data_IF_200889623311
#
_entry.id   IF_200889623311
#
_cell.length_a   1.000
_cell.length_b   1.000
_cell.length_c   1.000
_cell.angle_alpha   90.00
_cell.angle_beta   90.00
_cell.angle_gamma   90.00
#
_symmetry.space_group_name_H-M   'P 1'
#
loop_
_entity.id
_entity.type
_entity.pdbx_description
1 polymer ?
#
# COMPACT_ATOMS: atom_id res chain seq x y z
N UNK A 1 -71.86 34.71 -18.05
CA UNK A 1 -72.30 33.51 -17.60
C UNK A 1 -71.02 32.34 -18.20
N UNK A 2 -70.45 31.87 -17.88
CA UNK A 2 -69.46 30.71 -18.29
C UNK A 2 -68.08 30.82 -17.31
N UNK A 3 -68.25 30.41 -16.49
CA UNK A 3 -66.95 29.51 -15.90
C UNK A 3 -66.05 29.06 -16.50
N UNK A 4 -64.81 29.40 -16.90
CA UNK A 4 -63.71 28.81 -17.59
C UNK A 4 -62.83 27.77 -16.89
N UNK A 5 -62.87 27.14 -16.13
CA UNK A 5 -62.36 25.94 -15.60
C UNK A 5 -60.60 25.97 -15.88
N UNK A 6 -59.37 26.29 -15.44
CA UNK A 6 -58.51 26.69 -15.84
C UNK A 6 -58.03 24.91 -15.18
N UNK A 7 -57.62 23.82 -16.41
CA UNK A 7 -56.86 22.54 -15.81
C UNK A 7 -55.95 22.63 -15.93
N UNK A 8 -54.70 22.52 -14.58
CA UNK A 8 -53.55 22.82 -14.51
C UNK A 8 -53.40 21.25 -14.93
N UNK A 9 -52.97 21.45 -16.39
CA UNK A 9 -52.21 19.80 -16.67
C UNK A 9 -51.01 20.05 -16.02
N UNK A 10 -50.64 19.10 -14.61
CA UNK A 10 -49.24 18.75 -14.73
C UNK A 10 -48.30 17.64 -15.30
N UNK A 11 -47.32 17.94 -15.63
CA UNK A 11 -46.81 17.69 -17.29
C UNK A 11 -46.43 16.14 -16.28
N UNK A 12 -46.17 15.17 -17.07
CA UNK A 12 -45.73 14.05 -16.42
C UNK A 12 -44.24 13.82 -16.78
N UNK A 13 -43.31 15.26 -17.04
CA UNK A 13 -41.63 15.54 -16.94
C UNK A 13 -41.31 15.36 -15.56
N UNK A 14 -42.17 15.47 -14.44
CA UNK A 14 -41.06 15.67 -13.13
C UNK A 14 -40.60 14.63 -12.66
N UNK A 15 -41.45 13.61 -12.66
CA UNK A 15 -40.92 12.45 -11.88
C UNK A 15 -40.05 11.46 -12.30
N UNK A 16 -39.68 11.90 -13.86
CA UNK A 16 -38.85 10.93 -14.68
C UNK A 16 -37.28 11.84 -14.41
N UNK A 17 -37.24 12.87 -13.99
CA UNK A 17 -36.45 14.08 -13.59
C UNK A 17 -35.92 13.76 -12.48
N UNK A 18 -36.74 13.37 -10.72
CA UNK A 18 -36.81 12.92 -9.91
C UNK A 18 -36.50 11.25 -9.45
N UNK A 19 -36.19 10.54 -10.34
CA UNK A 19 -35.89 9.42 -10.18
C UNK A 19 -34.51 9.34 -10.70
N UNK A 20 -33.91 10.09 -11.41
CA UNK A 20 -32.70 10.35 -12.72
C UNK A 20 -32.15 10.61 -11.66
N UNK A 21 -32.35 11.89 -10.87
CA UNK A 21 -31.41 12.73 -9.93
C UNK A 21 -31.44 11.54 -8.15
N UNK A 22 -31.81 10.59 -7.72
CA UNK A 22 -31.97 10.14 -7.32
C UNK A 22 -30.82 8.34 -7.32
N UNK A 23 -31.00 7.93 -9.18
CA UNK A 23 -29.94 6.83 -9.07
C UNK A 23 -28.62 7.59 -9.33
N UNK A 24 -28.32 8.95 -9.87
CA UNK A 24 -27.13 9.27 -10.06
C UNK A 24 -26.41 9.81 -8.61
N UNK A 25 -26.96 9.79 -7.41
CA UNK A 25 -27.02 9.91 -5.86
C UNK A 25 -26.60 9.21 -5.44
N UNK A 26 -26.92 7.61 -5.77
CA UNK A 26 -26.64 6.29 -5.00
C UNK A 26 -25.58 5.81 -5.70
N UNK A 27 -25.19 5.88 -6.88
CA UNK A 27 -23.55 5.44 -7.48
C UNK A 27 -22.69 6.40 -7.02
N UNK A 28 -22.75 7.29 -6.58
CA UNK A 28 -21.60 8.42 -6.37
C UNK A 28 -20.87 7.69 -4.96
N UNK A 29 -21.72 7.28 -3.90
CA UNK A 29 -21.15 6.88 -3.00
C UNK A 29 -20.85 5.47 -2.68
N UNK A 30 -21.08 4.25 -3.62
CA UNK A 30 -20.07 2.84 -3.44
C UNK A 30 -18.88 3.20 -4.17
N UNK A 31 -18.47 4.42 -4.33
CA UNK A 31 -17.02 4.61 -5.30
C UNK A 31 -16.07 5.10 -3.65
N UNK A 32 -16.19 5.62 -2.60
CA UNK A 32 -15.83 6.68 -1.80
C UNK A 32 -15.11 5.79 -0.76
N UNK A 33 -14.89 4.52 -0.68
CA UNK A 33 -15.11 3.80 0.34
C UNK A 33 -14.45 2.70 0.14
N UNK A 34 -13.74 2.35 -0.61
CA UNK A 34 -12.69 0.95 -0.49
C UNK A 34 -11.89 1.60 0.00
N UNK A 35 -11.43 1.56 1.66
CA UNK A 35 -10.24 0.95 2.61
C UNK A 35 -9.02 0.41 1.76
N UNK A 36 -8.22 1.27 1.64
CA UNK A 36 -7.00 0.31 0.73
C UNK A 36 -6.45 -0.64 2.10
N UNK A 37 -6.27 -1.36 1.97
CA UNK A 37 -6.02 -2.54 2.71
C UNK A 37 -4.45 -2.77 2.57
N UNK A 38 -3.48 -3.28 3.15
CA UNK A 38 -2.07 -3.64 2.56
C UNK A 38 -2.33 -4.94 2.22
N UNK A 39 -1.60 -5.24 1.18
CA UNK A 39 -1.24 -6.80 0.79
C UNK A 39 -0.42 -7.39 2.30
N UNK A 40 -0.96 -8.39 2.10
CA UNK A 40 -0.45 -9.48 3.65
C UNK A 40 1.24 -9.65 3.01
N UNK A 41 1.68 -9.77 4.18
CA UNK A 41 3.22 -9.77 4.12
C UNK A 41 3.38 -11.64 3.98
N UNK A 42 4.30 -11.83 2.92
CA UNK A 42 5.17 -13.36 2.74
C UNK A 42 5.71 -13.76 4.12
N UNK A 43 5.35 -14.67 4.50
CA UNK A 43 6.10 -15.05 5.35
C UNK A 43 7.68 -15.34 5.18
N UNK A 44 8.87 -15.28 5.64
CA UNK A 44 10.32 -15.53 5.59
C UNK A 44 10.47 -16.04 6.91
N UNK A 45 11.23 -17.68 6.74
CA UNK A 45 12.31 -17.75 8.07
C UNK A 45 13.38 -17.41 7.89
N UNK A 46 14.35 -17.19 9.04
CA UNK A 46 15.70 -17.01 8.91
C UNK A 46 16.03 -18.47 8.76
N UNK A 47 17.52 -18.68 7.78
CA UNK A 47 18.29 -19.80 7.65
C UNK A 47 19.35 -19.76 7.73
N UNK A 48 20.60 -20.17 8.79
CA UNK A 48 22.00 -19.97 8.58
C UNK A 48 21.73 -18.47 8.83
N UNK A 49 21.16 -17.70 9.69
CA UNK A 49 21.48 -16.11 10.34
C UNK A 49 21.22 -15.85 9.13
N UNK A 50 20.36 -15.56 8.15
CA UNK A 50 19.84 -15.01 7.03
C UNK A 50 18.35 -15.55 6.42
N UNK A 51 18.20 -13.90 6.02
CA UNK A 51 16.98 -14.32 5.43
C UNK A 51 16.90 -14.11 3.57
N UNK A 52 16.40 -14.82 3.11
CA UNK A 52 16.86 -14.70 1.53
C UNK A 52 15.38 -15.06 0.74
N UNK A 53 15.21 -13.86 -0.36
CA UNK A 53 14.52 -13.68 -0.88
C UNK A 53 14.84 -14.25 -2.18
N UNK A 54 14.03 -15.04 -3.52
CA UNK A 54 14.52 -15.48 -4.71
C UNK A 54 13.89 -13.78 -5.59
N UNK A 55 15.31 -13.25 -6.25
CA UNK A 55 15.44 -12.19 -7.08
C UNK A 55 13.35 -12.38 -8.39
N UNK A 56 13.91 -13.69 -8.87
CA UNK A 56 12.22 -13.87 -9.45
C UNK A 56 11.06 -13.83 -8.90
N UNK A 57 10.60 -13.44 -7.71
CA UNK A 57 9.69 -13.11 -7.19
C UNK A 57 9.34 -11.47 -6.70
N UNK A 58 10.40 -10.47 -7.17
CA UNK A 58 10.17 -9.69 -6.44
C UNK A 58 10.44 -8.37 -7.96
N UNK A 59 11.22 -8.89 -9.06
CA UNK A 59 11.46 -8.67 -10.11
C UNK A 59 10.53 -8.01 -10.98
N UNK A 60 9.23 -7.67 -10.83
CA UNK A 60 8.58 -6.78 -11.33
C UNK A 60 8.01 -5.49 -11.67
N UNK A 61 9.09 -4.97 -10.55
CA UNK A 61 8.43 -3.82 -9.69
C UNK A 61 7.79 -3.07 -9.44
N UNK A 62 6.79 -4.36 -8.68
CA UNK A 62 5.69 -3.99 -7.55
C UNK A 62 6.43 -3.85 -6.02
N UNK A 63 5.52 -3.47 -5.49
CA UNK A 63 5.61 -3.36 -3.94
C UNK A 63 5.51 -4.68 -3.34
N UNK A 64 6.49 -5.80 -3.15
CA UNK A 64 6.33 -6.82 -1.97
C UNK A 64 6.72 -6.70 -0.91
N UNK A 65 6.06 -6.99 0.06
CA UNK A 65 5.58 -6.95 1.17
C UNK A 65 6.06 -8.42 2.02
N UNK A 66 7.63 -8.57 2.68
CA UNK A 66 7.99 -9.77 4.01
C UNK A 66 7.51 -9.41 5.00
N UNK A 67 7.25 -10.20 6.10
CA UNK A 67 7.33 -10.99 7.39
C UNK A 67 8.35 -11.62 8.34
N UNK A 68 9.38 -11.07 8.76
CA UNK A 68 10.55 -12.04 9.91
C UNK A 68 9.78 -12.33 10.87
N UNK A 69 9.80 -13.14 11.51
CA UNK A 69 9.15 -13.43 13.34
C UNK A 69 10.98 -13.35 13.49
N UNK A 70 10.73 -12.73 14.97
CA UNK A 70 11.95 -12.08 15.87
C UNK A 70 11.63 -13.83 16.65
N UNK A 71 13.05 -14.18 17.58
CA UNK A 71 12.73 -15.11 18.62
C UNK A 71 12.06 -14.32 19.76
N UNK A 72 11.95 -13.52 19.72
CA UNK A 72 11.03 -12.60 21.00
C UNK A 72 9.49 -13.20 20.42
N UNK A 73 9.14 -13.14 19.39
CA UNK A 73 7.64 -13.20 18.82
C UNK A 73 7.66 -12.29 17.93
N UNK A 74 8.09 -10.72 17.63
CA UNK A 74 7.60 -9.89 17.40
C UNK A 74 7.78 -10.04 15.38
N UNK A 75 6.82 -9.58 14.75
CA UNK A 75 7.02 -9.86 13.71
C UNK A 75 7.54 -8.36 12.83
N UNK A 76 8.68 -8.30 12.41
CA UNK A 76 9.27 -7.27 11.21
C UNK A 76 8.93 -7.50 9.76
N UNK A 77 8.21 -6.39 9.56
CA UNK A 77 7.68 -6.60 7.84
C UNK A 77 8.70 -5.14 7.10
N UNK A 78 8.92 -5.88 5.90
CA UNK A 78 9.70 -5.23 5.30
C UNK A 78 8.90 -5.50 4.02
N UNK A 79 9.37 -4.25 2.92
CA UNK A 79 9.54 -4.20 1.88
C UNK A 79 10.52 -4.18 0.56
N UNK A 80 10.55 -4.69 -0.61
CA UNK A 80 11.28 -4.90 -1.56
C UNK A 80 11.03 -4.66 -2.87
N UNK A 81 11.22 -4.02 -3.71
CA UNK A 81 11.16 -3.24 -5.20
C UNK A 81 11.93 -3.30 -6.16
N UNK A 82 11.87 -3.28 -7.30
CA UNK A 82 12.86 -3.03 -8.46
C UNK A 82 12.40 -2.03 -8.63
N UNK A 83 13.65 -1.36 -8.38
CA UNK A 83 13.73 0.25 -8.96
C UNK A 83 13.92 0.52 -10.35
N UNK A 84 14.87 -0.45 -10.75
CA UNK A 84 14.70 -0.18 -12.45
C UNK A 84 16.61 -1.45 -12.77
N UNK A 85 16.48 -1.52 -13.80
CA UNK A 85 18.10 -2.99 -14.33
C UNK A 85 18.19 -3.96 -12.93
N UNK A 86 18.85 -4.08 -12.62
CA UNK A 86 19.21 -5.10 -11.45
C UNK A 86 19.48 -4.16 -9.69
N UNK A 87 18.69 -3.10 -9.76
CA UNK A 87 19.06 -2.03 -8.16
C UNK A 87 17.00 -2.85 -7.51
N UNK A 88 17.50 -2.97 -6.65
CA UNK A 88 16.73 -3.03 -5.82
C UNK A 88 16.41 -1.90 -4.22
N UNK A 89 15.22 -1.69 -3.86
CA UNK A 89 15.09 -1.19 -2.48
C UNK A 89 14.83 -1.81 -1.65
N UNK A 90 15.18 -2.05 -0.57
CA UNK A 90 15.00 -3.10 0.66
C UNK A 90 14.95 -1.49 1.67
N UNK A 91 13.95 -1.68 2.56
CA UNK A 91 13.49 -1.17 3.63
C UNK A 91 12.64 -2.03 4.63
N UNK A 92 12.22 -1.09 6.14
CA UNK A 92 11.11 -1.81 6.44
C UNK A 92 9.97 -1.47 6.33
N UNK A 93 9.19 -1.91 6.78
CA UNK A 93 7.48 -1.44 6.41
C UNK A 93 7.26 -0.44 7.62
N UNK A 94 7.82 0.48 7.56
CA UNK A 94 8.01 1.67 8.86
C UNK A 94 8.82 3.00 8.48
N UNK A 95 8.58 4.29 8.54
CA UNK A 95 8.85 5.03 8.51
C UNK A 95 9.04 5.81 10.10
N UNK A 96 10.36 6.55 10.06
CA UNK A 96 10.57 7.23 10.79
C UNK A 96 9.55 8.27 11.59
N UNK A 97 8.40 8.69 10.49
CA UNK A 97 7.33 10.06 11.01
C UNK A 97 5.76 8.90 11.27
N UNK A 98 5.93 8.14 10.15
CA UNK A 98 4.39 7.37 10.58
C UNK A 98 4.09 6.29 11.38
N UNK A 99 5.70 5.46 11.69
CA UNK A 99 5.74 4.75 12.37
C UNK A 99 5.37 2.93 11.39
N UNK A 100 5.05 2.09 12.37
CA UNK A 100 4.59 0.85 11.21
C UNK A 100 3.06 0.51 10.68
N UNK A 101 3.01 1.76 10.12
CA UNK A 101 2.02 1.74 9.42
C UNK A 101 1.79 0.92 8.11
N UNK A 102 2.83 0.77 7.35
CA UNK A 102 3.46 0.09 6.01
C UNK A 102 3.03 1.07 4.98
N UNK A 103 3.08 0.86 3.83
CA UNK A 103 2.98 1.07 2.67
C UNK A 103 2.30 0.85 1.43
N UNK A 104 1.35 0.94 0.69
CA UNK A 104 0.55 0.57 -0.33
C UNK A 104 0.81 0.56 -1.55
N UNK A 105 0.67 0.04 -2.70
CA UNK A 105 0.88 0.47 -4.23
C UNK A 105 -0.62 0.89 -4.51
N UNK A 106 -0.41 2.36 -4.91
CA UNK A 106 -1.87 3.01 -5.90
C UNK A 106 -1.00 3.28 -7.08
N UNK A 107 -2.04 3.17 -8.20
CA UNK A 107 -1.72 3.01 -9.81
C UNK A 107 -0.28 3.42 -9.91
N UNK A 108 0.53 1.98 -9.48
CA UNK A 108 2.04 1.56 -9.75
C UNK A 108 2.86 2.50 -9.17
N UNK A 109 2.58 3.59 -8.09
CA UNK A 109 3.33 4.09 -6.87
C UNK A 109 2.98 3.85 -5.99
N UNK A 110 3.90 3.76 -4.81
CA UNK A 110 4.61 3.40 -3.64
C UNK A 110 3.89 4.40 -2.73
N UNK A 111 2.90 4.47 -1.67
CA UNK A 111 2.35 5.22 -1.03
C UNK A 111 2.47 4.95 0.61
N UNK A 112 2.71 6.03 1.29
CA UNK A 112 3.01 5.45 2.59
C UNK A 112 0.94 5.61 3.37
N UNK A 113 1.10 4.67 3.50
CA UNK A 113 -0.48 4.45 4.41
C UNK A 113 -1.37 5.25 5.13
N UNK A 114 -0.17 5.91 5.83
CA UNK A 114 -0.76 7.20 7.15
C UNK A 114 -1.16 8.30 6.18
N UNK A 115 0.35 8.98 5.91
CA UNK A 115 0.01 10.55 5.31
C UNK A 115 0.39 10.60 3.59
N UNK A 116 -0.53 9.46 2.93
CA UNK A 116 -0.60 9.67 1.67
C UNK A 116 0.72 10.43 1.10
N UNK A 117 1.66 10.50 0.80
CA UNK A 117 2.96 10.76 0.83
C UNK A 117 2.94 9.29 -0.13
N UNK A 118 3.58 9.97 -1.90
CA UNK A 118 4.05 8.77 -2.67
C UNK A 118 6.01 9.08 -2.50
N UNK A 119 6.24 8.04 -2.63
CA UNK A 119 7.81 7.76 -2.05
C UNK A 119 8.16 7.50 -4.12
N UNK A 120 9.30 8.02 -3.93
CA UNK A 120 10.11 7.92 -4.96
C UNK A 120 10.80 6.47 -4.64
N UNK A 121 10.71 5.50 -6.28
CA UNK A 121 11.31 4.44 -5.95
C UNK A 121 12.58 4.34 -5.95
N UNK A 122 13.23 5.15 -6.51
CA UNK A 122 15.04 5.46 -6.19
C UNK A 122 15.08 5.57 -4.94
N UNK A 123 14.70 6.47 -4.03
CA UNK A 123 14.53 6.52 -2.63
C UNK A 123 14.33 5.27 -1.48
N UNK A 124 13.71 4.09 -2.11
CA UNK A 124 13.41 3.38 -1.24
C UNK A 124 14.66 2.56 -0.70
N UNK A 125 15.11 2.39 0.70
CA UNK A 125 16.65 2.02 1.29
C UNK A 125 17.47 3.20 1.38
N UNK A 126 17.15 4.09 1.42
CA UNK A 126 17.73 6.00 2.00
C UNK A 126 17.25 6.22 3.25
N UNK A 127 17.55 6.77 3.55
CA UNK A 127 17.21 6.76 5.45
C UNK A 127 16.37 8.81 5.13
N UNK A 128 15.36 8.98 5.67
CA UNK A 128 15.19 10.43 5.82
C UNK A 128 13.58 10.32 5.46
N UNK A 129 12.74 11.58 5.98
CA UNK A 129 11.06 11.67 5.84
C UNK A 129 10.15 10.11 6.19
N UNK A 130 9.23 10.17 5.14
CA UNK A 130 8.22 9.14 5.12
C UNK A 130 9.15 8.10 4.48
N UNK A 131 10.62 7.68 3.75
CA UNK A 131 11.01 6.69 3.60
C UNK A 131 10.93 5.91 4.36
N UNK A 132 10.96 4.55 3.55
CA UNK A 132 11.23 3.13 4.14
C UNK A 132 12.40 3.28 5.21
N UNK A 133 12.40 3.16 6.38
CA UNK A 133 13.72 3.17 7.33
C UNK A 133 14.89 2.17 6.70
N UNK A 134 15.83 2.11 6.19
CA UNK A 134 16.60 1.40 5.33
C UNK A 134 16.87 0.25 6.04
N UNK A 135 16.99 -1.29 5.31
CA UNK A 135 17.38 -2.89 6.10
C UNK A 135 18.84 -2.41 5.09
N UNK A 136 19.97 -3.15 5.47
CA UNK A 136 21.23 -3.54 5.02
C UNK A 136 21.04 -5.22 3.93
N UNK A 137 21.24 -4.76 3.08
CA UNK A 137 20.99 -5.90 2.14
C UNK A 137 22.14 -6.53 1.20
N UNK A 138 22.54 -7.38 0.56
CA UNK A 138 23.28 -7.86 -0.47
C UNK A 138 22.17 -8.44 -1.29
N UNK A 139 23.21 -8.75 -2.42
CA UNK A 139 22.23 -9.49 -4.09
C UNK A 139 23.29 -10.43 -4.46
N UNK A 140 22.98 -11.78 -4.87
CA UNK A 140 23.86 -12.67 -5.00
C UNK A 140 23.37 -14.01 -5.71
N UNK A 141 23.92 -14.70 -6.06
CA UNK A 141 23.11 -16.17 -6.51
C UNK A 141 21.68 -16.32 -7.16
N UNK A 142 21.07 -15.15 -7.62
CA UNK A 142 19.93 -14.87 -7.65
C UNK A 142 18.91 -14.57 -6.25
N UNK A 143 19.67 -13.91 -5.03
CA UNK A 143 18.85 -14.00 -4.37
C UNK A 143 19.06 -12.31 -3.25
N UNK A 144 18.16 -11.78 -3.10
CA UNK A 144 18.56 -10.81 -2.15
C UNK A 144 18.17 -11.21 -0.60
N UNK A 145 19.93 -11.06 -0.08
CA UNK A 145 19.94 -11.74 1.49
C UNK A 145 19.73 -10.37 2.49
N UNK A 146 19.53 -10.91 3.79
CA UNK A 146 19.37 -9.89 5.33
C UNK A 146 20.08 -11.05 5.79
N UNK A 147 20.51 -10.32 6.76
CA UNK A 147 21.61 -10.84 8.25
C UNK A 147 20.21 -10.58 8.91
N UNK A 148 20.20 -11.81 9.57
CA UNK A 148 19.14 -11.77 10.49
C UNK A 148 19.11 -10.94 11.73
N UNK A 149 20.83 -10.39 12.05
CA UNK A 149 20.41 -9.46 12.94
C UNK A 149 19.63 -8.38 12.57
N UNK A 150 19.86 -7.61 11.64
CA UNK A 150 19.27 -6.15 10.61
C UNK A 150 18.14 -6.63 11.36
N UNK A 151 17.07 -7.65 10.86
CA UNK A 151 15.99 -7.32 11.13
C UNK A 151 15.48 -7.71 12.58
N UNK A 152 16.58 -8.27 13.58
CA UNK A 152 16.27 -8.57 15.11
C UNK A 152 16.50 -6.99 15.17
N UNK A 153 17.53 -6.33 14.87
CA UNK A 153 17.34 -5.19 15.83
C UNK A 153 16.51 -3.92 15.58
N UNK A 154 15.35 -4.04 14.30
CA UNK A 154 14.25 -3.86 13.54
C UNK A 154 13.69 -3.96 14.49
N UNK A 155 12.99 -4.97 15.36
CA UNK A 155 12.30 -5.03 16.06
C UNK A 155 11.94 -4.19 17.10
N UNK A 156 12.45 -2.90 17.25
CA UNK A 156 12.30 -1.62 17.96
C UNK A 156 11.13 -0.94 17.62
N UNK A 157 11.18 -0.80 16.31
CA UNK A 157 10.02 -0.17 15.26
C UNK A 157 8.43 -0.82 15.25
N UNK A 158 8.34 -2.21 15.64
CA UNK A 158 7.18 -2.81 15.49
C UNK A 158 6.33 -3.05 17.00
N UNK A 159 6.70 -2.25 17.80
CA UNK A 159 6.44 -3.26 19.15
C UNK A 159 5.35 -1.78 19.51
#
# INVERSE_FOLDING_TARGET
MADDIHKKRWGKASVGALIVMIILSSVGSAYANKKEELVPAVSVPAKDQMVSIDINKVNDGHLHRFAYRTKKGTQVRFIVVLKGGSAYGVGLDCCEICGPTGYIEREGQIVCKLCDVVMNKQTIGLPGGCNPIPVKYGVGNGQIRIEQKELDAAAKYFR
#
